data_IF_158084375848
#
_entry.id   IF_158084375848
#
_cell.length_a   1.000
_cell.length_b   1.000
_cell.length_c   1.000
_cell.angle_alpha   90.00
_cell.angle_beta   90.00
_cell.angle_gamma   90.00
#
_symmetry.space_group_name_H-M   'P 1'
#
loop_
_entity.id
_entity.type
_entity.pdbx_description
1 polymer ?
#
# COMPACT_ATOMS: atom_id res chain seq x y z
N UNK A 1 30.38 -6.44 -32.11
CA UNK A 1 29.61 -5.13 -31.88
C UNK A 1 28.17 -4.95 -32.02
N UNK A 2 27.49 -6.14 -33.21
CA UNK A 2 26.31 -6.58 -33.30
C UNK A 2 24.92 -7.11 -32.09
N UNK A 3 25.91 -7.23 -31.08
CA UNK A 3 25.34 -7.68 -30.13
C UNK A 3 24.64 -7.06 -28.54
N UNK A 4 25.31 -5.50 -29.21
CA UNK A 4 25.24 -4.27 -28.22
C UNK A 4 23.83 -3.07 -28.52
N UNK A 5 24.05 -3.38 -29.96
CA UNK A 5 22.58 -2.54 -30.57
C UNK A 5 21.36 -2.96 -30.79
N UNK A 6 21.04 -4.96 -30.96
CA UNK A 6 20.06 -5.02 -30.92
C UNK A 6 19.02 -5.33 -29.09
N UNK A 7 20.18 -5.19 -28.21
CA UNK A 7 20.14 -4.86 -26.60
C UNK A 7 19.40 -3.33 -26.67
N UNK A 8 19.63 -2.45 -27.09
CA UNK A 8 19.34 -1.30 -26.91
C UNK A 8 18.00 -0.83 -27.64
N UNK A 9 17.92 -1.37 -28.66
CA UNK A 9 16.81 -1.54 -29.47
C UNK A 9 15.54 -2.52 -29.03
N UNK A 10 15.78 -3.28 -27.88
CA UNK A 10 14.74 -3.82 -27.16
C UNK A 10 14.18 -3.12 -25.99
N UNK A 11 15.02 -2.67 -25.10
CA UNK A 11 14.79 -1.59 -24.28
C UNK A 11 13.80 -0.42 -24.33
N UNK A 12 14.05 0.47 -25.76
CA UNK A 12 13.68 1.37 -26.62
C UNK A 12 12.24 0.95 -26.47
N UNK A 13 11.95 -0.15 -27.14
CA UNK A 13 10.31 -0.66 -27.43
C UNK A 13 9.84 -1.16 -26.48
N UNK A 14 10.62 -1.68 -25.06
CA UNK A 14 10.01 -1.61 -24.22
C UNK A 14 9.13 -0.74 -23.59
N UNK A 15 9.90 0.12 -23.01
CA UNK A 15 10.25 1.68 -22.57
C UNK A 15 8.45 2.44 -23.04
N UNK A 16 8.96 2.51 -24.55
CA UNK A 16 7.31 2.46 -25.53
C UNK A 16 6.26 2.18 -24.98
N UNK A 17 6.25 0.88 -24.79
CA UNK A 17 4.71 0.39 -24.42
C UNK A 17 4.58 -0.07 -23.16
N UNK A 18 5.37 0.55 -22.17
CA UNK A 18 5.19 0.85 -20.78
C UNK A 18 4.83 1.84 -20.95
N UNK A 19 5.20 3.09 -21.55
CA UNK A 19 4.32 4.29 -21.33
C UNK A 19 3.26 4.70 -21.85
N UNK A 20 2.79 3.48 -23.12
CA UNK A 20 1.41 3.83 -23.55
C UNK A 20 0.39 2.70 -22.53
N UNK A 21 0.57 1.84 -22.19
CA UNK A 21 -0.02 1.07 -21.16
C UNK A 21 -0.23 2.16 -19.67
N UNK A 22 0.91 2.91 -19.24
CA UNK A 22 0.59 3.98 -18.45
C UNK A 22 -0.36 4.83 -18.63
N UNK A 23 -0.52 5.05 -20.08
CA UNK A 23 -1.56 6.17 -20.14
C UNK A 23 -2.93 5.97 -20.54
N UNK A 24 -3.31 4.66 -20.41
CA UNK A 24 -4.31 3.29 -20.70
C UNK A 24 -4.99 3.44 -19.76
N UNK A 25 -3.77 3.22 -18.63
CA UNK A 25 -4.53 3.01 -16.93
C UNK A 25 -4.92 4.13 -16.39
N UNK A 26 -4.34 4.81 -16.27
CA UNK A 26 -4.56 6.37 -15.98
C UNK A 26 -6.01 7.11 -17.12
N UNK A 27 -5.85 6.70 -18.07
CA UNK A 27 -7.24 7.21 -19.17
C UNK A 27 -8.18 6.27 -18.05
N UNK A 28 -7.81 4.86 -17.92
CA UNK A 28 -8.86 3.96 -17.49
C UNK A 28 -9.47 4.64 -15.78
N UNK A 29 -8.21 5.00 -15.08
CA UNK A 29 -8.73 5.58 -13.55
C UNK A 29 -9.57 6.96 -14.01
N UNK A 30 -8.67 7.44 -15.01
CA UNK A 30 -9.36 9.21 -14.94
C UNK A 30 -11.03 9.09 -15.84
N UNK A 31 -11.44 7.72 -16.70
CA UNK A 31 -12.73 7.34 -17.05
C UNK A 31 -13.71 6.65 -15.99
N UNK A 32 -13.03 5.61 -15.28
CA UNK A 32 -13.85 5.18 -14.54
C UNK A 32 -14.53 6.07 -12.66
N UNK A 33 -13.66 6.75 -12.89
CA UNK A 33 -14.51 8.31 -12.28
C UNK A 33 -15.33 8.78 -12.80
N UNK A 34 -16.77 8.72 -11.61
CA UNK A 34 -17.30 9.01 -12.06
C UNK A 34 -18.10 10.22 -12.52
N UNK A 35 -18.20 10.22 -13.78
CA UNK A 35 -19.61 11.53 -13.49
C UNK A 35 -20.62 10.96 -12.72
N UNK A 36 -21.55 11.71 -12.28
CA UNK A 36 -22.02 11.60 -11.09
C UNK A 36 -23.60 10.78 -11.69
N UNK A 37 -23.00 9.65 -11.77
CA UNK A 37 -24.30 8.37 -12.67
C UNK A 37 -24.53 7.83 -11.33
N UNK A 38 -25.84 7.75 -11.51
CA UNK A 38 -26.45 6.67 -10.02
C UNK A 38 -26.58 5.44 -10.38
N UNK A 39 -25.51 5.04 -10.14
CA UNK A 39 -25.46 3.23 -9.76
C UNK A 39 -25.42 2.94 -7.94
N UNK A 40 -26.49 2.85 -6.93
CA UNK A 40 -26.21 2.46 -6.04
C UNK A 40 -25.83 0.74 -5.49
N UNK A 41 -25.82 0.79 -4.66
CA UNK A 41 -25.54 -0.41 -4.03
C UNK A 41 -23.73 -1.21 -4.14
N UNK A 42 -23.08 -1.13 -3.07
CA UNK A 42 -23.30 -1.77 -1.62
C UNK A 42 -22.74 -1.06 -0.21
N UNK A 43 -23.43 -0.63 0.44
CA UNK A 43 -23.46 0.23 1.90
C UNK A 43 -23.20 1.82 1.25
N UNK A 44 -24.63 2.21 1.82
CA UNK A 44 -25.14 3.72 1.78
C UNK A 44 -24.50 3.85 3.64
N UNK A 45 -23.93 3.71 3.51
CA UNK A 45 -23.07 4.41 5.20
C UNK A 45 -21.79 4.77 4.76
N UNK A 46 -21.51 6.05 5.18
CA UNK A 46 -20.07 6.71 4.73
C UNK A 46 -19.22 5.66 5.77
N UNK A 47 -18.06 5.42 5.10
CA UNK A 47 -16.92 4.68 5.98
C UNK A 47 -16.60 5.38 7.44
N UNK A 48 -16.90 4.91 8.64
CA UNK A 48 -16.32 5.53 9.76
C UNK A 48 -14.62 4.07 9.83
N UNK A 49 -14.09 5.78 10.63
CA UNK A 49 -12.81 4.87 10.95
C UNK A 49 -13.09 4.40 12.56
N UNK A 50 -12.62 2.94 12.43
CA UNK A 50 -13.01 2.16 13.24
C UNK A 50 -11.54 2.35 14.74
N UNK A 51 -12.54 2.28 16.03
CA UNK A 51 -11.83 2.39 17.24
C UNK A 51 -10.54 1.26 16.90
N UNK A 52 -9.57 0.74 17.81
CA UNK A 52 -8.63 -0.23 17.93
C UNK A 52 -9.62 -1.69 18.45
N UNK A 53 -9.54 -2.40 17.64
CA UNK A 53 -10.05 -3.40 18.26
C UNK A 53 -9.11 -4.97 19.21
N UNK A 54 -9.47 -5.17 20.22
CA UNK A 54 -9.33 -6.14 21.08
C UNK A 54 -8.25 -7.53 20.10
N UNK A 55 -7.21 -7.98 19.84
CA UNK A 55 -6.76 -8.81 18.88
C UNK A 55 -5.98 -9.70 20.45
N UNK A 56 -5.94 -10.93 20.38
CA UNK A 56 -4.72 -11.54 21.01
C UNK A 56 -3.59 -11.62 20.29
N UNK A 57 -2.50 -12.00 21.36
CA UNK A 57 -0.75 -12.14 20.48
C UNK A 57 -1.13 -12.88 19.41
N UNK A 58 -1.32 -14.18 20.16
CA UNK A 58 -1.94 -15.24 19.49
C UNK A 58 -2.80 -15.42 17.76
N UNK A 59 -3.45 -14.85 17.57
CA UNK A 59 -4.15 -14.56 16.57
C UNK A 59 -3.24 -13.55 15.97
N UNK A 60 -2.59 -12.44 16.22
CA UNK A 60 -1.76 -11.67 15.37
C UNK A 60 -0.22 -12.38 14.79
N UNK A 61 -0.18 -13.68 15.47
CA UNK A 61 1.36 -14.31 15.35
C UNK A 61 1.02 -15.71 14.42
N UNK A 62 -0.01 -15.86 13.65
CA UNK A 62 -0.79 -16.44 12.57
C UNK A 62 -0.65 -15.55 11.30
N UNK A 63 -0.35 -16.34 10.01
CA UNK A 63 -0.59 -15.49 8.96
C UNK A 63 -1.46 -15.25 8.38
N UNK A 64 -1.73 -13.51 8.21
CA UNK A 64 -2.18 -12.51 7.66
C UNK A 64 -2.75 -13.45 6.52
N UNK A 65 -4.13 -14.01 6.60
CA UNK A 65 -4.66 -13.79 4.95
C UNK A 65 -4.87 -12.65 4.35
N UNK A 66 -5.20 -13.18 3.19
CA UNK A 66 -5.78 -11.54 2.44
C UNK A 66 -7.72 -12.09 2.12
N UNK A 67 -8.29 -10.96 2.46
CA UNK A 67 -9.63 -10.84 2.45
C UNK A 67 -10.11 -10.96 1.04
N UNK A 68 -11.32 -11.92 1.31
CA UNK A 68 -12.11 -12.07 -0.69
C UNK A 68 -13.19 -10.73 -0.57
N UNK A 69 -12.58 -9.78 -1.66
CA UNK A 69 -13.45 -9.39 -1.75
C UNK A 69 -15.13 -9.30 -2.54
N UNK A 70 -15.90 -8.46 -1.82
CA UNK A 70 -17.18 -9.16 -3.11
C UNK A 70 -16.86 -8.62 -4.45
N UNK A 71 -17.52 -9.02 -4.93
CA UNK A 71 -16.89 -8.71 -7.00
C UNK A 71 -16.03 -9.22 -7.65
N UNK A 72 -14.98 -9.85 -6.71
CA UNK A 72 -13.90 -10.67 -7.32
C UNK A 72 -13.99 -11.02 -8.84
N UNK A 73 -13.81 -10.62 -9.72
CA UNK A 73 -13.75 -11.83 -11.33
C UNK A 73 -12.51 -12.60 -11.52
N UNK A 74 -11.83 -13.00 -10.62
CA UNK A 74 -10.57 -13.59 -10.31
C UNK A 74 -10.59 -14.47 -9.21
N UNK A 75 -9.07 -14.62 -8.95
CA UNK A 75 -9.32 -15.84 -7.85
C UNK A 75 -7.83 -15.11 -7.13
N UNK A 76 -8.16 -16.05 -5.56
CA UNK A 76 -6.95 -15.39 -4.81
C UNK A 76 -6.50 -16.72 -3.77
N UNK A 77 -5.41 -16.95 -4.49
CA UNK A 77 -4.97 -18.41 -3.26
C UNK A 77 -3.23 -18.66 -2.59
N UNK A 78 -3.08 -19.78 -2.24
CA UNK A 78 -1.71 -19.63 -1.79
C UNK A 78 -1.13 -21.17 -2.95
N UNK A 79 -0.44 -20.75 -3.81
CA UNK A 79 0.25 -21.88 -4.60
C UNK A 79 0.99 -23.06 -3.59
N UNK A 80 1.13 -24.34 -3.67
CA UNK A 80 1.79 -24.54 -3.18
C UNK A 80 2.87 -25.43 -3.63
N UNK A 81 4.19 -24.91 -3.62
CA UNK A 81 4.60 -24.95 -2.24
C UNK A 81 4.55 -24.03 -1.80
N UNK A 82 4.78 -22.37 -2.70
CA UNK A 82 4.57 -21.33 -2.27
C UNK A 82 3.95 -20.68 -1.06
N UNK A 83 4.52 -19.79 -0.57
CA UNK A 83 4.27 -19.26 1.11
C UNK A 83 3.68 -17.44 0.62
N UNK A 84 3.72 -17.28 -0.81
CA UNK A 84 3.04 -16.44 -1.51
C UNK A 84 1.48 -16.59 -1.45
N UNK A 85 0.76 -15.31 -1.29
CA UNK A 85 -0.20 -15.39 -2.13
C UNK A 85 -0.74 -15.21 -3.25
N UNK A 86 -1.47 -15.65 -4.17
CA UNK A 86 -1.40 -15.37 -5.58
C UNK A 86 -2.75 -14.84 -6.04
N UNK A 87 -2.61 -13.65 -6.44
CA UNK A 87 -4.47 -12.90 -6.80
C UNK A 87 -3.81 -12.89 -8.51
N UNK A 88 -4.81 -13.32 -9.05
CA UNK A 88 -5.49 -13.33 -10.51
C UNK A 88 -6.73 -12.28 -10.60
N UNK A 89 -6.64 -11.57 -11.76
CA UNK A 89 -7.77 -10.61 -11.65
C UNK A 89 -8.08 -10.32 -13.22
N UNK A 90 -9.52 -10.64 -14.00
CA UNK A 90 -9.17 -10.17 -15.15
C UNK A 90 -9.75 -9.21 -15.86
N UNK A 91 -9.02 -8.60 -17.08
CA UNK A 91 -9.74 -6.90 -17.38
C UNK A 91 -11.03 -6.44 -17.40
N UNK A 92 -12.11 -7.20 -17.35
CA UNK A 92 -13.25 -6.74 -16.68
C UNK A 92 -13.70 -6.03 -14.76
N UNK A 93 -12.32 -6.70 -14.64
CA UNK A 93 -12.17 -6.40 -13.05
C UNK A 93 -12.57 -5.12 -12.75
N UNK A 94 -13.33 -4.29 -11.71
CA UNK A 94 -13.47 -2.94 -11.47
C UNK A 94 -12.50 -2.39 -10.37
N UNK A 95 -12.39 -1.66 -9.91
CA UNK A 95 -11.27 -1.12 -8.79
C UNK A 95 -11.54 -2.10 -7.33
N UNK A 96 -10.58 -2.76 -7.10
CA UNK A 96 -10.31 -3.84 -6.00
C UNK A 96 -9.84 -3.31 -4.94
N UNK A 97 -10.05 -3.49 -3.62
CA UNK A 97 -9.43 -3.76 -2.57
C UNK A 97 -9.85 -4.57 -1.53
N UNK A 98 -7.93 -5.37 -1.53
CA UNK A 98 -8.04 -6.64 -0.94
C UNK A 98 -7.18 -6.55 0.55
N UNK A 99 -7.38 -6.11 1.55
CA UNK A 99 -7.34 -5.80 3.31
C UNK A 99 -6.57 -7.47 3.20
N UNK A 100 -6.15 -7.56 4.16
CA UNK A 100 -5.82 -8.42 5.26
C UNK A 100 -6.76 -8.71 6.14
N UNK A 101 -7.44 -9.88 6.43
CA UNK A 101 -8.14 -9.98 7.79
C UNK A 101 -7.62 -9.65 8.83
N UNK A 102 -6.61 -9.85 9.31
CA UNK A 102 -5.97 -9.38 10.43
C UNK A 102 -5.10 -7.77 10.39
N UNK A 103 -5.37 -7.10 11.47
CA UNK A 103 -4.21 -5.81 11.59
C UNK A 103 -2.54 -6.54 11.33
N UNK A 104 -1.68 -5.63 10.15
CA UNK A 104 -0.75 -5.76 10.25
C UNK A 104 -0.29 -5.17 11.39
N UNK A 105 -0.43 -3.99 11.57
CA UNK A 105 -0.22 -2.91 12.94
C UNK A 105 -1.78 -3.34 13.92
N UNK A 106 -1.61 -3.77 14.75
CA UNK A 106 -2.63 -3.54 16.03
C UNK A 106 -2.50 -2.40 17.02
N UNK A 107 -3.27 -1.20 16.95
CA UNK A 107 -2.85 -0.05 18.24
C UNK A 107 -2.52 -0.76 19.67
N UNK A 108 -3.09 -1.11 20.00
CA UNK A 108 -3.03 -1.44 21.73
C UNK A 108 -2.12 -2.82 21.81
N UNK A 109 -1.65 -3.35 20.77
CA UNK A 109 -0.32 -4.83 21.02
C UNK A 109 0.73 -4.05 20.47
N UNK A 110 1.13 -3.01 19.35
CA UNK A 110 2.16 -2.61 18.88
C UNK A 110 2.25 -1.52 19.09
N UNK A 111 2.01 -0.96 19.65
CA UNK A 111 1.81 0.75 19.96
C UNK A 111 3.28 1.10 20.58
N UNK A 112 4.28 1.69 20.16
CA UNK A 112 5.42 2.57 20.41
C UNK A 112 5.08 2.76 21.58
N UNK A 113 4.21 3.45 22.29
CA UNK A 113 4.01 4.28 23.42
C UNK A 113 3.87 3.06 24.56
N UNK A 114 3.30 1.89 24.15
CA UNK A 114 2.64 0.91 24.92
C UNK A 114 4.01 0.29 25.25
N UNK A 115 4.54 -0.14 24.27
CA UNK A 115 5.70 -1.19 23.98
C UNK A 115 7.25 -0.40 24.24
N UNK A 116 7.03 1.00 24.43
CA UNK A 116 8.36 1.44 24.11
C UNK A 116 9.28 0.76 23.33
N UNK A 117 8.81 0.06 22.23
CA UNK A 117 9.74 -0.87 20.95
C UNK A 117 9.04 0.11 19.96
N UNK A 118 9.88 0.30 18.56
CA UNK A 118 9.55 0.24 17.38
C UNK A 118 8.83 -0.96 17.02
N UNK A 119 7.83 -0.34 16.10
CA UNK A 119 7.46 -1.15 14.90
C UNK A 119 7.46 -0.70 13.50
N UNK A 120 7.53 -2.26 12.87
CA UNK A 120 7.73 -2.50 11.40
C UNK A 120 6.59 -3.10 10.80
N UNK A 121 5.71 -2.78 10.00
CA UNK A 121 4.60 -3.10 8.95
C UNK A 121 5.23 -2.98 7.34
N UNK A 122 4.74 -4.36 6.96
CA UNK A 122 5.85 -4.00 5.33
C UNK A 122 4.92 -5.28 4.98
N UNK A 123 4.45 -4.72 3.53
CA UNK A 123 3.72 -6.06 2.26
C UNK A 123 4.96 -6.01 0.78
N UNK A 124 5.32 -6.63 0.34
CA UNK A 124 5.42 -7.19 -1.24
C UNK A 124 4.90 -7.30 -1.91
N UNK A 125 5.05 -7.56 -3.03
CA UNK A 125 4.10 -8.10 -4.39
C UNK A 125 5.40 -7.94 -4.93
N UNK A 126 5.38 -8.61 -6.01
CA UNK A 126 6.08 -9.68 -7.58
C UNK A 126 4.21 -9.59 -8.35
N UNK A 127 5.50 -8.27 -9.51
CA UNK A 127 4.43 -8.49 -10.64
C UNK A 127 4.79 -9.81 -11.56
N UNK A 128 3.81 -10.56 -11.70
CA UNK A 128 3.90 -11.82 -12.68
C UNK A 128 3.58 -11.80 -13.88
N UNK A 129 4.30 -11.29 -14.91
CA UNK A 129 3.82 -11.71 -16.33
C UNK A 129 3.49 -13.11 -16.83
N UNK A 130 2.21 -12.70 -17.49
CA UNK A 130 1.29 -13.80 -18.69
C UNK A 130 2.49 -13.80 -19.89
N UNK A 131 2.86 -14.80 -19.81
CA UNK A 131 3.23 -15.83 -21.31
C UNK A 131 4.27 -14.28 -22.09
N UNK A 132 4.60 -13.28 -21.29
CA UNK A 132 5.76 -12.41 -21.72
C UNK A 132 4.86 -11.00 -21.75
N UNK A 133 4.31 -11.06 -21.84
CA UNK A 133 3.30 -9.51 -21.71
C UNK A 133 2.79 -9.07 -20.19
N UNK A 134 3.12 -8.13 -20.27
CA UNK A 134 2.82 -7.03 -19.34
C UNK A 134 1.01 -7.37 -18.94
N UNK A 135 0.83 -8.63 -18.21
CA UNK A 135 -0.53 -8.68 -18.08
C UNK A 135 -1.19 -7.84 -16.49
N UNK A 136 -0.57 -6.72 -15.92
CA UNK A 136 -1.16 -5.71 -14.99
C UNK A 136 -1.34 -4.60 -15.49
N UNK A 137 -2.63 -3.40 -15.42
CA UNK A 137 -3.06 -2.38 -15.75
C UNK A 137 -2.59 -1.76 -14.49
N UNK A 138 -3.39 -2.32 -12.99
CA UNK A 138 -3.12 -1.06 -12.21
C UNK A 138 -2.33 -2.05 -10.64
N UNK A 139 -1.76 -1.97 -10.22
CA UNK A 139 -1.46 -2.94 -8.99
C UNK A 139 -1.05 -1.90 -7.90
N UNK A 140 -2.03 -1.69 -6.66
CA UNK A 140 -1.53 -0.68 -5.54
C UNK A 140 -0.89 -1.75 -4.47
N UNK A 141 0.02 -0.83 -3.71
CA UNK A 141 0.11 -1.58 -2.22
C UNK A 141 0.23 -0.50 -1.15
N UNK A 142 -0.11 -1.28 0.07
CA UNK A 142 -0.50 -0.04 0.90
C UNK A 142 -0.92 -0.72 2.56
N UNK A 143 -1.62 0.05 3.20
CA UNK A 143 -1.89 0.27 4.38
C UNK A 143 -3.71 1.00 4.41
N UNK A 144 -4.47 0.34 5.20
CA UNK A 144 -5.79 1.08 5.40
C UNK A 144 -6.31 0.95 6.72
N UNK A 145 -7.04 2.01 7.37
CA UNK A 145 -7.22 1.70 8.72
C UNK A 145 -8.80 1.65 9.09
N UNK A 146 -8.75 1.06 9.55
CA UNK A 146 -10.22 0.20 9.50
C UNK A 146 -10.28 -1.12 7.91
N UNK A 147 -10.32 -2.29 8.37
CA UNK A 147 -10.16 -3.45 7.27
C UNK A 147 -11.70 -3.43 6.80
N UNK A 148 -12.84 -3.35 7.39
CA UNK A 148 -14.40 -3.31 6.73
C UNK A 148 -14.52 -2.34 5.59
N UNK A 149 -15.20 -2.89 4.92
CA UNK A 149 -16.05 -1.56 3.43
C UNK A 149 -14.88 -0.91 3.14
N UNK A 150 -13.93 -0.95 2.73
CA UNK A 150 -12.87 -0.65 2.06
C UNK A 150 -13.25 -0.55 0.38
N UNK A 151 -13.39 0.89 -0.43
CA UNK A 151 -14.02 0.47 -1.66
C UNK A 151 -13.37 1.16 -2.36
N UNK A 152 -11.96 1.76 -2.47
CA UNK A 152 -10.95 2.47 -3.08
C UNK A 152 -9.71 1.42 -2.94
N UNK A 153 -8.61 1.64 -3.93
CA UNK A 153 -7.05 1.02 -3.82
C UNK A 153 -6.80 1.33 -2.64
N UNK A 154 -6.12 1.41 -1.70
CA UNK A 154 -4.53 1.71 -1.21
C UNK A 154 -4.44 3.07 -1.48
N UNK A 155 -4.29 3.88 -0.47
CA UNK A 155 -4.25 5.23 -0.67
C UNK A 155 -4.81 6.52 -1.71
N UNK A 156 -5.99 5.35 -1.88
CA UNK A 156 -7.49 6.75 -2.80
C UNK A 156 -8.24 6.20 -1.86
N UNK A 157 -8.42 5.21 -0.77
CA UNK A 157 -9.73 5.92 0.16
C UNK A 157 -9.03 6.70 1.74
N UNK A 158 -9.92 7.42 1.97
CA UNK A 158 -10.11 8.10 3.25
C UNK A 158 -9.21 6.80 4.08
N UNK A 159 -8.35 7.37 5.42
CA UNK A 159 -7.48 6.91 6.30
C UNK A 159 -6.46 5.65 5.93
N UNK A 160 -5.81 5.86 4.64
CA UNK A 160 -5.20 4.93 3.67
C UNK A 160 -4.18 5.40 3.37
N UNK A 161 -2.96 4.65 2.90
CA UNK A 161 -1.72 4.91 2.27
C UNK A 161 -1.52 4.24 1.23
N UNK A 162 -0.53 4.02 0.26
CA UNK A 162 -0.57 3.48 -0.87
C UNK A 162 0.32 3.70 -1.73
N UNK A 163 1.41 2.94 -2.10
CA UNK A 163 2.12 3.25 -3.71
C UNK A 163 1.66 2.39 -4.53
N UNK A 164 1.29 3.48 -6.03
CA UNK A 164 0.92 3.04 -7.02
C UNK A 164 2.13 2.17 -8.25
N UNK A 165 2.41 0.94 -8.08
CA UNK A 165 3.61 0.33 -8.89
C UNK A 165 3.48 0.28 -10.46
N UNK A 166 2.75 0.82 -10.53
CA UNK A 166 2.93 1.30 -12.64
C UNK A 166 3.72 2.17 -12.64
N UNK A 167 2.88 3.68 -11.95
CA UNK A 167 4.00 5.10 -12.25
C UNK A 167 4.67 5.30 -10.86
N UNK A 168 4.76 4.59 -10.13
CA UNK A 168 5.53 4.72 -8.89
C UNK A 168 5.15 6.17 -7.97
N UNK A 169 3.51 6.40 -7.98
CA UNK A 169 3.20 7.63 -7.28
C UNK A 169 2.83 6.94 -5.79
N UNK A 170 3.03 7.66 -4.65
CA UNK A 170 2.53 7.77 -3.78
C UNK A 170 1.23 8.36 -2.93
N UNK A 171 0.05 7.71 -2.90
CA UNK A 171 -1.53 7.77 -2.66
C UNK A 171 -1.12 8.25 -0.63
N UNK A 172 -1.83 9.33 -0.54
CA UNK A 172 -2.27 9.76 0.81
C UNK A 172 -3.68 9.94 0.78
N UNK A 173 -4.77 9.60 1.50
CA UNK A 173 -6.05 10.03 1.53
C UNK A 173 -7.05 10.39 0.68
N UNK A 174 -6.69 9.55 -0.82
CA UNK A 174 -6.70 9.74 -2.17
C UNK A 174 -6.80 11.41 -2.97
N UNK A 175 -5.18 11.21 -2.61
CA UNK A 175 -4.29 12.53 -3.34
C UNK A 175 -2.94 11.83 -3.52
N UNK A 176 -2.35 12.65 -4.14
CA UNK A 176 -1.01 12.22 -4.54
C UNK A 176 0.17 12.77 -3.55
N UNK A 177 0.80 12.02 -2.99
CA UNK A 177 1.42 12.91 -1.74
C UNK A 177 2.77 12.84 -2.01
N UNK A 178 3.47 12.22 -3.12
CA UNK A 178 5.16 11.64 -3.53
C UNK A 178 4.82 11.40 -5.36
N UNK A 179 6.14 11.56 -5.48
CA UNK A 179 6.47 10.78 -6.80
C UNK A 179 7.89 10.10 -6.58
N UNK A 180 8.00 8.63 -6.26
CA UNK A 180 9.17 7.84 -5.32
C UNK A 180 10.10 7.31 -6.60
N UNK A 181 9.01 7.39 -8.15
CA UNK A 181 9.85 6.99 -9.02
C UNK A 181 9.14 7.69 -10.27
N UNK A 182 9.71 8.09 -11.42
CA UNK A 182 8.98 8.90 -12.80
C UNK A 182 8.75 7.48 -13.60
N UNK A 183 8.93 6.53 -13.34
CA UNK A 183 9.30 5.24 -14.39
C UNK A 183 8.21 4.44 -13.29
N UNK A 184 7.65 3.51 -13.81
CA UNK A 184 6.83 2.22 -13.19
C UNK A 184 8.02 1.56 -12.69
N UNK A 185 7.07 0.39 -11.96
CA UNK A 185 8.33 -0.68 -12.05
C UNK A 185 7.93 -1.74 -12.89
N UNK A 186 9.12 -2.59 -12.91
CA UNK A 186 9.09 -3.27 -13.71
C UNK A 186 8.57 -4.80 -14.02
N UNK A 187 7.98 -5.68 -14.88
CA UNK A 187 7.50 -6.64 -15.03
C UNK A 187 8.20 -7.63 -14.67
N UNK A 188 8.25 -8.69 -13.53
CA UNK A 188 9.17 -9.55 -12.62
C UNK A 188 9.92 -8.34 -11.84
N UNK A 189 9.79 -7.46 -10.88
CA UNK A 189 10.02 -6.88 -10.17
C UNK A 189 9.28 -6.73 -8.55
N UNK A 190 10.08 -6.93 -8.07
CA UNK A 190 9.50 -6.71 -6.48
C UNK A 190 9.26 -5.53 -6.00
N UNK A 191 8.17 -5.15 -5.75
CA UNK A 191 8.12 -4.02 -4.65
C UNK A 191 7.18 -4.43 -3.52
N UNK A 192 8.16 -3.17 -2.53
CA UNK A 192 7.48 -3.31 -1.16
C UNK A 192 6.89 -1.86 -0.39
N UNK A 193 5.75 -1.79 0.21
CA UNK A 193 5.58 -0.39 0.94
C UNK A 193 5.73 -1.10 2.41
N UNK A 194 6.40 -0.37 3.23
CA UNK A 194 6.44 -0.51 4.67
C UNK A 194 5.98 0.67 5.54
N UNK A 195 5.81 1.10 6.99
CA UNK A 195 5.53 1.83 7.87
C UNK A 195 6.51 1.56 9.38
N UNK A 196 7.53 2.33 9.59
CA UNK A 196 8.05 2.73 10.32
C UNK A 196 7.97 2.92 11.71
N UNK A 197 6.76 2.48 12.64
CA UNK A 197 6.52 3.26 13.91
C UNK A 197 7.87 3.46 15.15
N UNK A 198 7.60 4.57 15.79
CA UNK A 198 8.82 4.83 16.80
C UNK A 198 8.10 6.33 17.62
N UNK A 199 8.73 5.85 19.20
CA UNK A 199 8.51 6.95 19.87
C UNK A 199 9.78 8.13 19.77
N UNK A 200 9.26 9.29 19.27
CA UNK A 200 10.01 10.62 18.95
C UNK A 200 8.49 11.53 19.44
N UNK A 201 9.95 13.30 19.21
CA UNK A 201 9.04 14.27 18.99
C UNK A 201 9.02 14.90 18.11
N UNK A 202 7.35 15.20 17.50
CA UNK A 202 6.48 15.86 16.43
C UNK A 202 7.23 17.55 16.93
N UNK A 203 9.17 17.35 16.01
CA UNK A 203 9.20 18.82 16.13
C UNK A 203 8.45 20.09 15.86
N UNK A 204 7.64 20.36 17.22
CA UNK A 204 6.62 21.59 16.94
C UNK A 204 5.59 21.61 16.59
N UNK A 205 4.54 20.56 16.35
CA UNK A 205 3.50 20.09 16.53
C UNK A 205 2.76 20.06 17.66
N UNK A 206 2.26 21.07 18.75
CA UNK A 206 1.37 21.36 19.42
C UNK A 206 0.23 20.88 19.11
N UNK A 207 -0.18 19.79 19.26
CA UNK A 207 -1.80 19.55 19.42
C UNK A 207 -2.60 20.66 20.34
N UNK A 208 -4.20 21.43 20.14
CA UNK A 208 -4.45 21.85 20.73
C UNK A 208 -4.74 21.45 22.22
N UNK A 209 -4.69 20.14 22.20
CA UNK A 209 -4.81 19.25 23.51
C UNK A 209 -3.56 19.46 24.83
N UNK A 210 -2.49 20.12 24.47
CA UNK A 210 -0.80 19.84 25.06
C UNK A 210 -1.03 21.96 25.42
N UNK A 211 -2.00 22.21 25.81
CA UNK A 211 -1.85 23.69 26.75
C UNK A 211 -1.79 23.31 28.48
N UNK A 212 -0.91 22.60 28.71
CA UNK A 212 -0.55 22.97 30.43
C UNK A 212 0.47 21.24 30.44
N UNK A 213 1.07 21.31 30.41
CA UNK A 213 2.73 20.86 31.53
C UNK A 213 4.06 20.57 30.68
N UNK A 214 4.91 20.95 31.44
CA UNK A 214 5.98 21.07 31.35
C UNK A 214 6.83 19.64 30.93
N UNK A 215 6.01 18.54 30.12
CA UNK A 215 6.34 17.65 29.87
C UNK A 215 6.42 17.53 28.06
N UNK A 216 7.64 16.83 27.57
CA UNK A 216 7.75 16.50 26.34
C UNK A 216 6.91 15.44 25.83
N UNK A 217 5.68 15.57 25.56
CA UNK A 217 4.61 14.22 25.34
C UNK A 217 5.52 13.89 23.83
N UNK A 218 5.35 12.50 24.61
CA UNK A 218 5.99 11.68 24.04
C UNK A 218 5.02 11.20 22.80
N UNK A 219 5.21 11.22 21.41
CA UNK A 219 4.85 10.86 20.12
C UNK A 219 5.02 9.74 19.43
N UNK A 220 3.72 9.20 18.44
CA UNK A 220 4.32 8.22 17.39
C UNK A 220 4.82 8.94 16.32
N UNK A 221 5.89 8.49 15.88
CA UNK A 221 6.78 9.08 14.60
C UNK A 221 6.52 7.92 13.79
N UNK A 222 6.18 8.15 12.54
CA UNK A 222 5.90 7.37 11.29
C UNK A 222 6.78 7.50 10.03
N UNK A 223 7.34 6.71 9.71
CA UNK A 223 8.22 7.11 8.57
C UNK A 223 7.07 6.29 7.81
N UNK A 224 7.18 6.06 6.46
CA UNK A 224 6.80 5.43 5.21
C UNK A 224 7.99 5.30 4.21
N UNK A 225 8.22 3.97 4.29
CA UNK A 225 9.32 3.72 2.85
C UNK A 225 8.89 2.90 1.48
N UNK A 226 9.46 3.18 0.78
CA UNK A 226 9.18 2.32 -0.52
C UNK A 226 10.14 1.26 -0.64
N UNK A 227 10.44 0.11 -1.15
CA UNK A 227 11.67 -1.31 -1.58
C UNK A 227 11.05 -1.57 -2.67
N UNK A 228 12.76 -1.44 -3.61
CA UNK A 228 12.29 -2.54 -4.87
C UNK A 228 13.59 -3.25 -4.20
N UNK A 229 13.15 -4.55 -5.05
CA UNK A 229 13.91 -5.73 -5.39
C UNK A 229 14.81 -6.30 -3.64
N UNK A 230 14.26 -5.90 -2.60
CA UNK A 230 14.59 -5.68 -1.47
C UNK A 230 15.49 -4.52 -0.62
N UNK A 231 15.85 -3.53 -1.49
CA UNK A 231 16.48 -2.38 -1.50
C UNK A 231 15.64 -1.15 -1.02
N UNK A 232 15.68 -0.54 0.06
CA UNK A 232 14.63 0.45 0.58
C UNK A 232 15.11 1.84 -0.69
N UNK A 233 14.75 2.27 -1.33
CA UNK A 233 14.54 2.96 -2.65
C UNK A 233 14.00 4.39 -2.29
N UNK A 234 13.14 4.25 -1.18
CA UNK A 234 12.48 5.97 -0.72
C UNK A 234 11.95 5.62 0.64
N UNK A 235 12.28 6.77 1.51
CA UNK A 235 11.63 7.13 2.76
C UNK A 235 10.95 8.70 2.77
N UNK A 236 10.35 8.80 3.77
CA UNK A 236 10.01 10.18 4.59
C UNK A 236 9.05 9.87 5.89
N UNK A 237 9.15 10.90 6.50
CA UNK A 237 8.50 11.43 7.75
C UNK A 237 6.99 11.75 7.52
N UNK A 238 5.57 10.82 7.98
CA UNK A 238 4.63 11.28 7.86
C UNK A 238 4.44 12.89 8.03
N UNK A 239 4.78 13.70 8.73
CA UNK A 239 4.83 14.51 8.89
C UNK A 239 5.46 15.67 8.05
N UNK A 240 6.11 15.48 7.19
CA UNK A 240 7.05 15.71 5.89
C UNK A 240 6.03 15.84 5.09
N UNK A 241 5.76 14.71 4.80
CA UNK A 241 4.56 14.65 3.73
C UNK A 241 3.17 15.25 4.10
N UNK A 242 2.71 15.44 4.69
CA UNK A 242 1.61 16.30 5.41
C UNK A 242 1.77 17.70 4.88
N UNK A 243 3.31 18.20 5.49
CA UNK A 243 4.08 19.91 5.37
C UNK A 243 4.05 20.01 3.83
N UNK A 244 4.04 19.44 2.93
CA UNK A 244 3.83 20.07 1.35
C UNK A 244 2.38 20.19 0.91
N UNK A 245 1.90 19.14 1.49
CA UNK A 245 -0.03 19.16 0.71
C UNK A 245 -0.75 20.08 1.95
N UNK A 246 -1.51 20.66 1.70
CA UNK A 246 -2.31 21.25 2.77
C UNK A 246 -3.82 21.02 2.40
N UNK A 247 -4.74 20.44 3.22
CA UNK A 247 -5.50 19.36 3.84
C UNK A 247 -5.46 17.95 3.77
N UNK A 248 -3.93 17.53 2.99
CA UNK A 248 -3.70 16.23 4.02
C UNK A 248 -3.72 15.97 5.57
N UNK A 249 -4.21 14.40 5.79
CA UNK A 249 -4.01 14.35 7.25
C UNK A 249 -3.50 13.09 7.76
N UNK A 250 -3.11 12.66 8.30
CA UNK A 250 -2.73 11.57 9.01
C UNK A 250 -3.54 10.49 9.66
N UNK A 251 -4.73 11.29 9.95
CA UNK A 251 -5.82 10.53 10.82
C UNK A 251 -5.87 9.08 10.23
N UNK A 252 -5.97 8.25 10.89
CA UNK A 252 -5.88 6.76 11.01
C UNK A 252 -4.56 6.05 11.14
N UNK A 253 -3.83 6.85 10.13
CA UNK A 253 -2.48 6.41 9.75
C UNK A 253 -0.93 6.63 11.15
N UNK A 254 -1.42 7.60 12.05
CA UNK A 254 -0.56 8.13 12.90
C UNK A 254 -0.34 7.27 13.98
N UNK A 255 -0.14 5.99 13.99
CA UNK A 255 -0.51 4.83 14.94
C UNK A 255 -1.02 4.85 15.99
N UNK A 256 -2.39 5.16 16.07
CA UNK A 256 -3.50 5.47 16.88
C UNK A 256 -4.59 4.58 16.91
N UNK A 257 -4.78 3.46 15.19
CA UNK A 257 -5.76 2.56 14.80
C UNK A 257 -4.76 1.85 14.44
N UNK A 258 -5.75 0.64 13.69
CA UNK A 258 -5.14 -0.84 13.65
C UNK A 258 -5.17 -0.47 11.89
N UNK A 259 -3.99 -0.97 11.45
CA UNK A 259 -3.75 -0.97 9.86
C UNK A 259 -3.78 -2.34 9.41
N UNK A 260 -4.37 -2.64 8.37
CA UNK A 260 -4.25 -3.75 7.14
C UNK A 260 -3.92 -4.06 6.00
N UNK A 261 -2.59 -4.40 6.03
CA UNK A 261 -1.84 -4.54 4.69
C UNK A 261 -3.19 -4.77 3.88
N UNK A 262 -2.79 -4.06 3.01
CA UNK A 262 -4.05 -3.88 1.09
C UNK A 262 -3.58 -4.29 -0.05
N UNK A 263 -4.10 -4.87 -0.62
CA UNK A 263 -2.98 -5.21 -2.29
C UNK A 263 -4.81 -4.53 -3.00
N UNK A 264 -4.38 -3.38 -3.87
CA UNK A 264 -5.34 -3.08 -4.92
C UNK A 264 -5.00 -3.38 -6.13
N UNK A 265 -6.44 -3.88 -6.67
CA UNK A 265 -5.65 -4.00 -8.46
C UNK A 265 -6.71 -3.01 -9.10
N UNK A 266 -7.07 -3.34 -10.58
CA UNK A 266 -8.29 -2.74 -11.74
C UNK A 266 -7.42 -3.06 -13.02
N UNK A 267 -8.70 -4.07 -13.41
CA UNK A 267 -8.43 -4.73 -14.68
C UNK A 267 -7.59 -5.68 -14.32
N UNK A 268 -6.80 -6.55 -15.41
CA UNK A 268 -6.16 -7.65 -15.13
C UNK A 268 -4.70 -7.68 -13.97
N UNK A 269 -4.52 -8.36 -13.54
CA UNK A 269 -3.46 -8.15 -12.46
C UNK A 269 -2.67 -9.98 -12.31
N UNK A 270 -1.66 -10.35 -12.37
CA UNK A 270 -1.28 -11.60 -11.82
C UNK A 270 0.39 -10.69 -10.75
N UNK A 271 -0.45 -11.16 -9.70
CA UNK A 271 0.90 -10.93 -8.79
C UNK A 271 1.05 -12.38 -7.64
N UNK A 272 2.39 -12.31 -7.10
CA UNK A 272 2.60 -13.05 -5.70
C UNK A 272 2.40 -11.60 -4.99
N UNK A 273 1.95 -12.01 -3.71
CA UNK A 273 2.25 -11.24 -2.52
C UNK A 273 2.36 -12.27 -1.55
N UNK A 274 3.65 -11.22 -0.96
CA UNK A 274 4.17 -11.86 0.37
C UNK A 274 3.70 -10.74 1.54
N UNK A 275 3.37 -11.78 2.69
CA UNK A 275 2.25 -10.58 4.38
C UNK A 275 3.99 -11.50 5.15
N UNK A 276 4.29 -12.65 5.60
CA UNK A 276 5.13 -13.01 6.32
C UNK A 276 6.08 -12.68 6.12
N UNK A 277 7.39 -11.84 7.47
CA UNK A 277 8.80 -11.23 7.41
C UNK A 277 9.40 -12.50 6.89
N UNK A 278 9.34 -13.64 7.22
CA UNK A 278 10.80 -15.11 6.63
C UNK A 278 10.27 -15.11 4.88
N UNK A 279 9.81 -14.49 4.66
CA UNK A 279 9.41 -14.60 2.89
C UNK A 279 9.98 -13.30 2.45
N UNK A 280 10.00 -12.07 3.13
CA UNK A 280 10.09 -11.11 2.32
C UNK A 280 11.52 -11.11 1.56
N UNK A 281 11.55 -10.28 0.40
CA UNK A 281 13.21 -9.86 -0.22
C UNK A 281 13.58 -8.83 0.73
N UNK A 282 12.83 -7.82 1.27
CA UNK A 282 13.57 -6.69 1.65
C UNK A 282 13.76 -7.61 3.83
N UNK A 283 15.29 -7.04 3.57
CA UNK A 283 15.47 -7.82 5.44
C UNK A 283 16.07 -6.32 6.02
N UNK A 284 15.41 -5.92 6.95
CA UNK A 284 15.46 -4.85 8.20
C UNK A 284 16.79 -5.15 8.32
N UNK A 285 17.63 -3.73 7.69
CA UNK A 285 19.28 -4.02 8.29
C UNK A 285 19.13 -3.62 9.57
N UNK A 286 19.89 -4.40 10.57
CA UNK A 286 20.12 -4.05 12.08
C UNK A 286 21.23 -2.86 12.14
N UNK A 287 20.57 -1.57 12.76
CA UNK A 287 21.67 -0.34 12.93
C UNK A 287 22.21 -0.45 14.31
#
# INVERSE_FOLDING_TARGET
MANHLLRSAQETASAGDLSQKARRCQQKLYRTSPKPARRQSLCCRPRQLCEPQVFSPEELEDPPLLALPEGLVGKIWQPRPSPRWRIETKLRDLELCIPTTLPAYSALLHSPLATNCSRMVYVEAENRPRHGEDGIECLMLGFVAGGDRVSKMPGKEQWSIGVQCFDGRLYLNGSVADTIMTRGFKPGQLVGIGLDFAVGDYGGRQTEDNVSTGATSSSIVVEVFVTSDGERIWSRRMHELLKRHEGLSDKGLEGRHDLYAAVGTMGEANVDVSLEKKYWKYVQQAE
#
